data_IF_826463552221
#
_entry.id   IF_826463552221
#
_cell.length_a   1.000
_cell.length_b   1.000
_cell.length_c   1.000
_cell.angle_alpha   90.00
_cell.angle_beta   90.00
_cell.angle_gamma   90.00
#
_symmetry.space_group_name_H-M   'P 1'
#
loop_
_entity.id
_entity.type
_entity.pdbx_description
1 polymer ?
#
# COMPACT_ATOMS: atom_id res chain seq x y z
N UNK A 1 -8.27 12.83 -13.43
CA UNK A 1 -7.24 11.95 -12.93
C UNK A 1 -7.53 10.76 -11.59
N UNK A 2 -7.28 9.68 -11.73
CA UNK A 2 -8.16 8.55 -10.87
C UNK A 2 -7.64 9.57 -9.68
N UNK A 3 -8.39 8.75 -8.40
CA UNK A 3 -8.36 8.87 -7.09
C UNK A 3 -7.82 8.11 -6.83
N UNK A 4 -6.98 7.75 -5.89
CA UNK A 4 -6.16 6.50 -5.48
C UNK A 4 -6.82 6.04 -4.60
N UNK A 5 -6.84 4.45 -4.11
CA UNK A 5 -7.58 3.67 -3.44
C UNK A 5 -6.33 2.70 -2.93
N UNK A 6 -7.25 2.41 -1.70
CA UNK A 6 -6.36 1.38 -0.59
C UNK A 6 -6.45 -0.26 -1.78
N UNK A 7 -5.25 -0.82 -1.55
CA UNK A 7 -4.81 -1.93 -2.40
C UNK A 7 -4.55 -1.88 -3.72
N UNK A 8 -4.55 -0.50 -4.07
CA UNK A 8 -4.11 -0.54 -5.36
C UNK A 8 -2.40 -0.44 -5.73
N UNK A 9 -1.92 -1.44 -6.33
CA UNK A 9 -0.16 -1.17 -6.84
C UNK A 9 -0.15 0.02 -8.17
N UNK A 10 0.83 0.35 -7.90
CA UNK A 10 1.45 1.69 -9.08
C UNK A 10 3.05 1.33 -9.13
N UNK A 11 3.33 1.84 -9.88
CA UNK A 11 4.89 1.77 -10.24
C UNK A 11 5.07 3.41 -10.30
N UNK A 12 6.21 3.43 -9.19
CA UNK A 12 6.81 4.60 -8.86
C UNK A 12 8.02 4.64 -9.57
N UNK A 13 8.48 6.05 -10.17
CA UNK A 13 10.04 6.58 -10.78
C UNK A 13 11.17 7.05 -9.82
N UNK A 14 10.60 6.78 -8.42
CA UNK A 14 11.56 6.82 -7.33
C UNK A 14 11.65 5.66 -6.26
N UNK A 15 12.83 5.62 -5.37
CA UNK A 15 12.74 4.05 -4.41
C UNK A 15 12.20 4.68 -3.33
N UNK A 16 11.35 5.24 -3.06
CA UNK A 16 10.88 5.47 -1.69
C UNK A 16 8.87 5.27 -1.84
N UNK A 17 8.74 4.67 -0.68
CA UNK A 17 7.25 4.65 -1.11
C UNK A 17 6.57 6.20 -0.34
N UNK A 18 5.86 6.85 -1.06
CA UNK A 18 5.52 7.78 -0.88
C UNK A 18 4.15 7.88 0.59
N UNK A 19 3.57 8.96 1.37
CA UNK A 19 2.94 8.71 2.70
C UNK A 19 1.69 8.45 2.16
N UNK A 20 1.07 7.03 2.86
CA UNK A 20 -0.02 5.89 2.56
C UNK A 20 0.31 4.66 1.58
N UNK A 21 1.28 4.72 1.27
CA UNK A 21 2.11 3.75 0.37
C UNK A 21 2.70 2.81 1.09
N UNK A 22 2.92 1.88 0.51
CA UNK A 22 4.19 0.62 0.92
C UNK A 22 4.94 0.25 -0.25
N UNK A 23 6.38 -0.08 0.02
CA UNK A 23 7.09 -0.94 -1.00
C UNK A 23 6.46 -2.85 -1.17
N UNK A 24 6.06 -2.88 -2.46
CA UNK A 24 5.68 -4.24 -2.72
C UNK A 24 7.48 -5.28 -2.74
N UNK A 25 8.05 -5.18 -1.63
CA UNK A 25 9.39 -5.94 -1.05
C UNK A 25 8.95 -6.88 -0.61
N UNK A 26 7.63 -7.79 -0.36
CA UNK A 26 7.50 -8.34 0.80
C UNK A 26 7.74 -7.90 2.25
N UNK A 27 8.01 -6.94 2.74
CA UNK A 27 7.96 -6.85 4.17
C UNK A 27 6.90 -7.17 4.92
N UNK A 28 6.61 -7.36 5.98
CA UNK A 28 5.75 -7.37 7.02
C UNK A 28 5.23 -6.21 7.48
N UNK A 29 3.86 -6.01 7.30
CA UNK A 29 2.87 -4.67 7.48
C UNK A 29 2.27 -5.30 9.21
N UNK A 30 2.22 -3.88 9.93
CA UNK A 30 1.61 -4.41 11.20
C UNK A 30 -0.18 -4.53 10.64
N UNK A 31 -1.48 -5.25 10.81
CA UNK A 31 -2.26 -5.25 10.67
C UNK A 31 -3.04 -4.20 11.25
N UNK A 32 -3.14 -4.18 12.61
CA UNK A 32 -3.31 -3.31 13.52
C UNK A 32 -3.51 -1.70 13.20
N UNK A 33 -2.41 -1.34 11.82
CA UNK A 33 -2.32 -0.43 11.11
C UNK A 33 -3.07 -0.41 9.78
N UNK A 34 -3.06 -1.24 9.32
CA UNK A 34 -3.58 -1.59 8.01
C UNK A 34 -5.16 -2.21 7.89
N UNK A 35 -5.79 -2.02 8.89
CA UNK A 35 -7.06 -2.83 8.82
C UNK A 35 -7.86 -2.97 7.84
N UNK A 36 -7.62 -1.88 7.21
CA UNK A 36 -8.95 -1.77 5.90
C UNK A 36 -8.27 -2.15 4.62
N UNK A 37 -6.94 -2.13 4.95
CA UNK A 37 -5.49 -3.06 3.91
C UNK A 37 -5.79 -4.92 3.82
N UNK A 38 -5.72 -5.18 4.90
CA UNK A 38 -6.12 -6.80 5.41
C UNK A 38 -7.81 -6.86 5.18
N UNK A 39 -8.52 -6.62 5.45
CA UNK A 39 -9.52 -6.67 5.41
C UNK A 39 -10.17 -6.85 3.47
N UNK A 40 -9.31 -5.91 2.69
CA UNK A 40 -9.86 -5.87 1.44
C UNK A 40 -8.41 -6.88 1.01
N UNK A 41 -7.51 -7.59 1.45
CA UNK A 41 -7.07 -8.50 0.60
C UNK A 41 -7.20 -9.91 1.53
N UNK A 42 -7.73 -10.06 2.23
CA UNK A 42 -7.80 -11.80 2.96
C UNK A 42 -6.69 -12.49 3.19
#
# INVERSE_FOLDING_TARGET
MSEPFIGEIRMFGFQFAPRGWATCDGQLLPISQNSALFSLLG
#
